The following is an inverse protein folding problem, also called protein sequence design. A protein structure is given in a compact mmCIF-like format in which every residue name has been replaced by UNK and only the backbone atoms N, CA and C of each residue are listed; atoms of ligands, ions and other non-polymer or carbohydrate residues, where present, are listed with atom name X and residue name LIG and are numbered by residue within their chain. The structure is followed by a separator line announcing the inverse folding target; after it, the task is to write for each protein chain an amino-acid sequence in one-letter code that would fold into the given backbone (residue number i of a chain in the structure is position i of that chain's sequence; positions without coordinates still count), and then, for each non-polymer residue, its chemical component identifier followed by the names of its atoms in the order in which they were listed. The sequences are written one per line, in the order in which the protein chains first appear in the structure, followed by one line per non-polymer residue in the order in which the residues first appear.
data_IF_292704995151
#
_entry.id   IF_292704995151
#
_cell.length_a   1.000
_cell.length_b   1.000
_cell.length_c   1.000
_cell.angle_alpha   90.00
_cell.angle_beta   90.00
_cell.angle_gamma   90.00
#
_symmetry.space_group_name_H-M   'P 1'
#
loop_
_entity.id
_entity.type
_entity.pdbx_description
1 polymer ?
#
# COMPACT_ATOMS: atom_id res chain seq x y z
N UNK A 1 8.23 -5.27 -7.86
CA UNK A 1 7.85 -5.26 -6.79
C UNK A 1 7.35 -7.07 -7.50
N UNK A 2 7.74 -8.03 -6.25
CA UNK A 2 7.61 -9.58 -6.39
C UNK A 2 5.67 -9.71 -6.62
N UNK A 3 4.96 -8.97 -6.17
CA UNK A 3 3.68 -9.40 -6.91
C UNK A 3 3.63 -8.91 -8.23
N UNK A 4 4.10 -8.14 -8.92
CA UNK A 4 4.19 -7.26 -10.54
C UNK A 4 4.63 -8.46 -11.33
N UNK A 5 5.48 -9.36 -10.59
CA UNK A 5 6.66 -10.51 -11.66
C UNK A 5 5.32 -11.78 -11.56
N UNK A 6 4.48 -11.53 -10.71
CA UNK A 6 3.88 -13.04 -10.90
C UNK A 6 2.39 -12.63 -11.01
N UNK A 7 1.58 -11.49 -11.13
CA UNK A 7 0.38 -11.29 -12.00
C UNK A 7 0.31 -11.98 -13.06
N UNK A 8 1.28 -12.45 -14.06
CA UNK A 8 0.47 -13.73 -15.31
C UNK A 8 0.85 -15.25 -14.40
N UNK A 9 0.92 -15.19 -13.43
CA UNK A 9 1.37 -16.92 -12.91
C UNK A 9 0.03 -17.91 -12.37
N UNK A 10 -1.11 -16.66 -12.85
CA UNK A 10 -2.27 -17.04 -12.14
C UNK A 10 -2.48 -17.59 -10.64
N UNK A 11 -1.37 -16.60 -10.05
CA UNK A 11 -1.59 -16.94 -8.70
C UNK A 11 -1.52 -15.62 -7.29
N UNK A 12 -3.07 -15.34 -7.98
CA UNK A 12 -3.83 -14.05 -7.46
C UNK A 12 -3.66 -13.92 -5.86
N UNK A 13 -4.04 -14.94 -5.18
CA UNK A 13 -3.45 -14.87 -3.85
C UNK A 13 -2.33 -14.56 -3.33
N UNK A 14 -0.89 -15.35 -3.77
CA UNK A 14 0.14 -14.73 -3.83
C UNK A 14 0.22 -13.55 -3.91
N UNK A 15 -0.48 -12.55 -5.11
CA UNK A 15 -0.18 -11.42 -5.33
C UNK A 15 -0.58 -10.35 -4.26
N UNK A 16 -1.89 -10.79 -3.90
CA UNK A 16 -2.48 -10.29 -3.09
C UNK A 16 -2.35 -10.10 -1.52
N UNK A 17 -1.52 -11.19 -1.36
CA UNK A 17 -0.55 -11.63 -0.01
C UNK A 17 0.92 -10.84 0.11
N UNK A 18 1.25 -10.36 -1.35
CA UNK A 18 2.33 -9.34 -1.40
C UNK A 18 1.68 -7.84 -1.15
N UNK A 19 0.85 -7.40 -1.95
CA UNK A 19 0.26 -6.12 -1.58
C UNK A 19 0.30 -5.85 -0.35
N UNK A 20 -1.00 -6.71 0.56
CA UNK A 20 -1.03 -6.35 1.78
C UNK A 20 0.27 -6.22 2.68
N UNK A 21 1.17 -7.01 2.41
CA UNK A 21 2.32 -6.89 3.33
C UNK A 21 3.09 -5.61 2.98
N UNK A 22 3.04 -5.48 1.76
CA UNK A 22 3.80 -3.83 0.94
C UNK A 22 2.77 -3.08 2.36
N UNK A 23 1.64 -3.26 1.77
CA UNK A 23 0.98 -1.79 2.88
C UNK A 23 0.75 -1.86 4.17
N UNK A 24 1.51 -2.93 4.64
CA UNK A 24 1.62 -3.11 6.17
C UNK A 24 2.87 -2.41 6.84
N UNK A 25 4.03 -3.39 5.78
CA UNK A 25 5.32 -2.30 5.89
C UNK A 25 5.32 -0.56 5.41
N UNK A 26 4.16 -0.43 4.70
CA UNK A 26 4.12 0.93 4.36
C UNK A 26 3.42 1.99 5.67
N UNK A 27 2.42 1.34 6.05
CA UNK A 27 1.65 1.92 6.75
C UNK A 27 2.82 2.20 8.74
N UNK A 28 4.05 1.16 8.54
CA UNK A 28 4.86 0.99 9.41
C UNK A 28 5.39 2.29 9.47
N UNK A 29 6.12 2.36 8.19
CA UNK A 29 6.64 3.75 7.56
C UNK A 29 6.21 4.92 8.05
N UNK A 30 4.91 4.74 7.62
CA UNK A 30 4.24 5.99 7.86
C UNK A 30 3.90 6.50 9.53
N UNK A 31 4.03 5.46 10.22
CA UNK A 31 3.80 5.54 12.21
C UNK A 31 4.77 6.03 12.16
N UNK A 32 5.78 5.77 11.80
CA UNK A 32 7.49 6.15 12.43
C UNK A 32 7.53 7.36 12.19
N UNK A 33 7.58 8.10 10.41
CA UNK A 33 7.63 9.07 10.29
C UNK A 33 6.69 9.90 10.69
N UNK A 34 5.13 9.87 11.52
CA UNK A 34 4.96 10.84 12.45
C UNK A 34 4.96 10.34 13.82
N UNK A 35 6.38 9.71 14.21
CA UNK A 35 6.51 9.21 15.79
C UNK A 35 5.31 9.10 16.60
N UNK A 36 4.45 8.30 15.76
CA UNK A 36 3.56 7.60 16.18
C UNK A 36 3.59 5.96 16.64
N UNK A 37 2.38 4.96 17.05
CA UNK A 37 2.96 4.31 17.28
C UNK A 37 1.73 2.99 16.88
N UNK A 38 2.01 1.78 15.98
CA UNK A 38 1.21 1.16 15.61
C UNK A 38 1.06 0.13 16.41
N UNK A 39 0.15 -0.11 16.86
CA UNK A 39 -0.30 -1.05 18.03
C UNK A 39 -0.87 -2.23 17.00
N UNK A 40 -1.53 -2.38 16.36
CA UNK A 40 -2.24 -3.25 15.27
C UNK A 40 -2.30 -2.81 13.53
N UNK A 41 -2.63 -3.53 12.56
CA UNK A 41 -3.25 -3.36 11.61
C UNK A 41 -4.80 -2.63 11.18
N UNK A 42 -5.60 -3.28 12.48
CA UNK A 42 -6.90 -2.63 12.76
C UNK A 42 -6.63 -1.18 12.69
N UNK A 43 -8.14 -0.83 11.19
CA UNK A 43 -7.89 0.63 10.89
C UNK A 43 -6.48 1.56 11.26
N UNK A 44 -5.36 0.86 10.56
CA UNK A 44 -3.98 1.79 10.70
C UNK A 44 -4.04 2.43 9.40
N UNK A 45 -4.83 2.30 8.30
CA UNK A 45 -4.67 2.58 7.45
C UNK A 45 -5.71 4.32 7.56
N UNK A 46 -6.65 3.79 8.18
CA UNK A 46 -7.84 5.00 8.69
C UNK A 46 -7.10 5.94 9.32
N UNK A 47 -6.31 5.60 10.45
CA UNK A 47 -5.34 6.08 11.29
C UNK A 47 -4.29 7.07 10.76
N UNK A 48 -3.98 6.56 9.82
CA UNK A 48 -2.89 7.16 9.11
C UNK A 48 -3.23 8.17 8.19
N UNK A 49 -4.56 8.01 7.81
CA UNK A 49 -5.65 9.26 7.04
C UNK A 49 -5.29 10.85 7.85
N UNK A 50 -5.51 10.53 9.11
CA UNK A 50 -5.40 11.56 9.84
C UNK A 50 -4.13 12.48 10.35
N UNK A 51 -2.82 11.95 9.98
CA UNK A 51 -1.75 12.45 10.15
C UNK A 51 -1.33 13.63 9.15
N UNK A 52 -0.18 14.52 9.62
CA UNK A 52 0.37 15.06 8.88
C UNK A 52 1.37 14.94 7.65
N UNK A 53 2.62 13.70 8.38
CA UNK A 53 3.19 13.61 7.18
C UNK A 53 2.65 12.53 6.60
N UNK A 54 1.96 12.59 5.17
CA UNK A 54 1.65 11.31 4.62
C UNK A 54 1.18 11.61 3.45
N UNK A 55 1.18 10.68 2.05
CA UNK A 55 0.56 10.23 1.01
C UNK A 55 -0.35 11.10 0.72
N UNK A 56 -0.72 11.64 -0.14
CA UNK A 56 -1.98 11.98 -0.52
C UNK A 56 -3.43 11.16 -0.74
N UNK A 57 -4.80 11.35 0.06
CA UNK A 57 -5.58 10.37 0.11
C UNK A 57 -5.59 9.27 0.17
N UNK A 58 -4.39 9.01 1.37
CA UNK A 58 -3.61 7.45 1.51
C UNK A 58 -4.75 6.47 1.71
N UNK A 59 -5.87 6.91 2.51
CA UNK A 59 -6.95 5.57 2.57
C UNK A 59 -7.64 5.71 1.34
N UNK A 60 -8.04 6.52 0.73
CA UNK A 60 -9.28 6.09 -0.40
C UNK A 60 -8.14 5.65 -1.30
N UNK A 61 -6.79 5.74 -1.60
CA UNK A 61 -6.05 5.19 -2.56
C UNK A 61 -5.59 3.97 -2.41
N UNK A 62 -5.55 3.20 -1.17
CA UNK A 62 -5.39 2.13 -0.50
C UNK A 62 -6.76 0.94 -0.33
N UNK A 63 -7.78 1.36 -0.52
CA UNK A 63 -9.11 1.30 -0.88
C UNK A 63 -9.13 0.88 -2.04
N UNK A 64 -8.95 1.72 -2.88
CA UNK A 64 -8.78 1.48 -4.77
C UNK A 64 -8.04 0.66 -5.05
N UNK A 65 -6.99 0.63 -4.15
CA UNK A 65 -5.88 -0.62 -4.89
C UNK A 65 -6.01 -1.53 -4.48
N UNK A 66 -6.82 -2.25 -3.10
CA UNK A 66 -7.47 -3.42 -3.33
C UNK A 66 -8.43 -3.88 -3.70
N UNK A 67 -9.42 -2.68 -4.06
CA UNK A 67 -10.90 -3.02 -4.85
C UNK A 67 -10.07 -3.24 -6.23
N UNK A 68 -8.98 -3.40 -7.02
CA UNK A 68 -8.25 -3.38 -7.82
C UNK A 68 -7.60 -4.57 -8.25
N UNK A 69 -7.42 -5.74 -7.04
CA UNK A 69 -6.93 -6.83 -7.13
C UNK A 69 -8.10 -7.87 -7.04
N UNK A 70 -7.78 -9.25 -8.08
CA UNK A 70 -8.74 -9.77 -8.57
C UNK A 70 -8.24 -10.72 -9.88
N UNK A 71 -8.91 -11.36 -10.11
CA UNK A 71 -8.17 -12.10 -11.03
C UNK A 71 -8.37 -11.84 -12.72
N UNK A 72 -8.82 -10.34 -12.46
CA UNK A 72 -8.48 -9.37 -14.05
C UNK A 72 -6.91 -9.31 -13.11
N UNK A 73 -6.46 -9.38 -14.78
CA UNK A 73 -4.55 -9.13 -14.68
C UNK A 73 -4.33 -8.00 -15.13
N UNK A 74 -5.22 -6.85 -15.55
CA UNK A 74 -5.02 -5.77 -16.07
C UNK A 74 -5.20 -4.96 -14.87
N UNK A 75 -6.32 -5.18 -13.92
CA UNK A 75 -7.07 -4.11 -12.60
C UNK A 75 -5.98 -4.34 -11.74
N UNK A 76 -5.04 -5.62 -11.92
CA UNK A 76 -4.62 -6.19 -10.62
C UNK A 76 -3.13 -4.96 -10.99
N UNK A 77 -2.65 -5.25 -12.35
CA UNK A 77 -1.37 -4.56 -12.81
C UNK A 77 -2.04 -3.29 -12.26
N UNK A 78 -2.82 -2.53 -12.71
CA UNK A 78 -3.40 -0.87 -12.16
C UNK A 78 -3.27 -0.80 -10.49
N UNK A 79 -4.06 -2.06 -9.81
CA UNK A 79 -3.95 -1.52 -8.55
C UNK A 79 -1.99 -1.83 -7.95
N UNK A 80 -1.38 -2.59 -8.66
CA UNK A 80 0.03 -2.80 -8.26
C UNK A 80 0.79 -1.22 -8.28
N UNK A 81 0.72 -0.64 -9.70
CA UNK A 81 0.95 0.57 -9.84
C UNK A 81 0.78 1.53 -8.78
N UNK A 82 -0.35 1.83 -8.68
CA UNK A 82 -1.16 3.07 -7.43
C UNK A 82 -0.14 2.60 -6.25
N UNK A 83 0.05 1.31 -5.95
CA UNK A 83 1.00 1.21 -4.53
C UNK A 83 2.26 1.30 -5.04
N UNK A 84 2.59 0.96 -5.90
CA UNK A 84 4.17 1.80 -6.13
C UNK A 84 4.32 2.94 -6.05
N UNK A 85 3.65 3.59 -6.50
CA UNK A 85 3.56 4.99 -6.57
C UNK A 85 3.49 5.73 -4.84
N UNK A 86 2.21 4.88 -4.52
CA UNK A 86 2.06 5.17 -2.68
C UNK A 86 3.61 4.71 -2.21
N UNK A 87 4.33 3.94 -2.12
CA UNK A 87 5.52 3.99 -1.99
C UNK A 87 6.45 4.90 -2.23
N UNK A 88 6.74 5.23 -3.59
CA UNK A 88 7.61 6.43 -4.21
C UNK A 88 7.56 7.82 -3.51
N UNK A 89 6.32 8.16 -3.22
CA UNK A 89 5.92 9.53 -2.74
C UNK A 89 6.20 9.20 -1.01
N UNK A 90 6.07 7.92 -0.23
CA UNK A 90 6.66 8.09 0.44
C UNK A 90 7.79 7.73 1.11
N UNK A 91 8.95 7.81 0.07
CA UNK A 91 9.80 7.42 -0.09
C UNK A 91 10.63 8.74 -0.24
N UNK A 92 9.91 10.12 -1.12
CA UNK A 92 9.60 11.45 -1.03
C UNK A 92 10.22 11.77 0.60
N UNK A 93 8.77 11.51 1.53
CA UNK A 93 8.87 11.84 2.75
C UNK A 93 10.22 11.73 4.18
N UNK A 94 11.44 11.06 3.85
CA UNK A 94 11.90 10.34 4.19
C UNK A 94 13.35 11.46 4.46
N UNK A 95 13.32 11.93 3.13
CA UNK A 95 14.38 13.46 2.49
C UNK A 95 14.40 14.46 3.37
N UNK A 96 14.24 14.45 4.72
CA UNK A 96 13.91 15.81 5.56
C UNK A 96 15.45 16.26 4.79
#
# INVERSE_FOLDING_TARGET
MFAEDNVDKDDIYYVCGHCFRSISCLNQVLFALNEEYCINEKKAVRTIDGFIIKPKDYKNRIDEIITLLSADRDTTREGINMLKELISETEILLVK
#
